data_IF_796924500041
#
_entry.id   IF_796924500041
#
_cell.length_a   1.000
_cell.length_b   1.000
_cell.length_c   1.000
_cell.angle_alpha   90.00
_cell.angle_beta   90.00
_cell.angle_gamma   90.00
#
_symmetry.space_group_name_H-M   'P 1'
#
loop_
_entity.id
_entity.type
_entity.pdbx_description
1 polymer ?
#
# COMPACT_ATOMS: atom_id res chain seq x y z
N UNK A 1 -13.67 -1.63 -8.59
CA UNK A 1 -13.78 -1.51 -7.85
C UNK A 1 -13.20 0.51 -8.82
N UNK A 2 -13.85 1.61 -7.86
CA UNK A 2 -13.41 3.40 -8.35
C UNK A 2 -12.31 2.72 -7.44
N UNK A 3 -10.70 3.74 -7.59
CA UNK A 3 -9.55 4.54 -7.46
C UNK A 3 -9.37 4.91 -6.26
N UNK A 4 -10.61 5.40 -5.99
CA UNK A 4 -10.80 5.60 -4.35
C UNK A 4 -10.85 4.65 -3.60
N UNK A 5 -11.85 4.13 -3.53
CA UNK A 5 -12.06 2.73 -2.65
C UNK A 5 -11.20 1.46 -2.79
N UNK A 6 -10.20 1.47 -3.76
CA UNK A 6 -8.77 0.67 -3.57
C UNK A 6 -7.70 0.90 -2.53
N UNK A 7 -8.30 3.06 -2.92
CA UNK A 7 -6.66 3.23 -2.07
C UNK A 7 -7.18 3.15 -0.38
N UNK A 8 -8.53 3.29 -0.53
CA UNK A 8 -9.16 3.45 1.51
C UNK A 8 -8.70 1.90 2.02
N UNK A 9 -8.83 0.91 0.83
CA UNK A 9 -8.98 -0.95 1.48
C UNK A 9 -7.32 -0.87 1.78
N UNK A 10 -6.54 -0.05 0.68
CA UNK A 10 -4.77 -0.96 0.55
C UNK A 10 -4.19 0.03 1.69
N UNK A 11 -4.30 1.19 2.31
CA UNK A 11 -4.12 1.81 3.26
C UNK A 11 -3.86 1.15 4.34
N UNK A 12 -4.71 0.39 4.69
CA UNK A 12 -5.12 -0.31 5.79
C UNK A 12 -4.31 -1.84 5.96
N UNK A 13 -4.74 -2.44 4.37
CA UNK A 13 -4.32 -3.51 4.28
C UNK A 13 -2.43 -3.82 4.07
N UNK A 14 -1.97 -2.35 3.59
CA UNK A 14 -0.67 -2.42 3.20
C UNK A 14 0.34 -2.67 4.66
N UNK A 15 -0.38 -1.91 6.05
CA UNK A 15 0.40 -1.85 7.15
C UNK A 15 -0.04 -3.42 7.85
N UNK A 16 -0.72 -3.77 7.59
CA UNK A 16 -1.42 -5.40 8.51
C UNK A 16 -0.68 -6.63 7.53
N UNK A 17 -0.34 -6.00 6.12
CA UNK A 17 0.67 -7.33 5.58
C UNK A 17 2.07 -7.01 6.22
N UNK A 18 2.34 -5.80 6.35
CA UNK A 18 3.91 -5.29 6.71
C UNK A 18 4.28 -6.01 7.94
N UNK A 19 3.00 -5.48 8.76
CA UNK A 19 3.06 -6.05 10.55
C UNK A 19 2.85 -7.82 10.67
N UNK A 20 1.84 -8.50 9.78
CA UNK A 20 1.76 -10.03 9.39
C UNK A 20 3.36 -9.90 8.94
N UNK A 21 3.70 -10.02 7.80
CA UNK A 21 4.95 -10.47 7.36
C UNK A 21 6.34 -9.87 8.33
N UNK A 22 5.92 -8.71 9.15
CA UNK A 22 7.31 -8.60 10.15
C UNK A 22 7.36 -10.12 11.36
N UNK A 23 6.01 -10.37 11.81
CA UNK A 23 5.45 -11.42 12.68
C UNK A 23 5.75 -12.88 11.90
N UNK A 24 5.84 -13.22 11.12
CA UNK A 24 5.68 -14.56 10.73
C UNK A 24 6.87 -14.57 9.68
N UNK A 25 8.21 -13.33 9.70
CA UNK A 25 9.28 -13.38 8.81
C UNK A 25 9.71 -15.28 8.79
N UNK A 26 9.95 -15.54 9.97
CA UNK A 26 11.01 -17.00 10.02
C UNK A 26 9.78 -17.83 9.21
N UNK A 27 8.35 -17.75 9.14
CA UNK A 27 7.14 -18.92 8.94
C UNK A 27 6.97 -18.65 7.49
N UNK A 28 8.01 -17.50 6.53
CA UNK A 28 7.82 -17.36 5.35
C UNK A 28 8.00 -18.01 4.26
N UNK A 29 7.38 -18.80 3.32
CA UNK A 29 8.20 -19.26 2.24
C UNK A 29 9.07 -18.48 1.55
N UNK A 30 10.56 -18.84 1.07
CA UNK A 30 11.62 -18.01 0.71
C UNK A 30 10.65 -16.84 -0.82
N UNK A 31 9.60 -18.06 -1.53
CA UNK A 31 9.32 -17.28 -2.53
C UNK A 31 8.17 -16.60 -2.35
N UNK A 32 7.36 -16.26 -1.73
CA UNK A 32 6.32 -15.79 -0.77
C UNK A 32 6.88 -13.91 -0.60
N UNK A 33 8.03 -13.88 -0.15
CA UNK A 33 8.78 -12.44 0.24
C UNK A 33 8.82 -11.41 -0.99
N UNK A 34 9.58 -12.29 -2.22
CA UNK A 34 9.38 -11.04 -3.13
C UNK A 34 8.62 -10.76 -4.09
N UNK A 35 7.38 -11.52 -3.82
CA UNK A 35 6.19 -11.20 -4.14
C UNK A 35 5.31 -10.38 -3.43
N UNK A 36 5.51 -10.51 -2.20
CA UNK A 36 4.65 -9.93 -0.92
C UNK A 36 5.02 -8.23 -1.01
N UNK A 37 6.59 -8.37 -0.63
CA UNK A 37 7.78 -6.77 -1.19
C UNK A 37 7.23 -5.91 -2.48
N UNK A 38 7.37 -6.86 -3.43
CA UNK A 38 6.52 -6.30 -5.01
C UNK A 38 5.18 -5.34 -4.82
N UNK A 39 3.92 -6.42 -4.10
CA UNK A 39 2.92 -5.82 -4.02
C UNK A 39 2.29 -4.76 -2.92
N UNK A 40 3.63 -4.93 -2.19
CA UNK A 40 3.64 -3.82 -1.39
C UNK A 40 4.22 -2.54 -1.80
N UNK A 41 5.24 -2.44 -2.23
CA UNK A 41 5.47 -1.10 -2.65
C UNK A 41 4.50 -0.65 -4.31
N UNK A 42 4.19 -1.48 -5.04
CA UNK A 42 3.17 -1.24 -5.78
C UNK A 42 1.95 -0.50 -5.61
N UNK A 43 1.38 -1.19 -4.47
CA UNK A 43 0.11 -0.54 -3.71
C UNK A 43 0.49 0.75 -3.00
N UNK A 44 1.94 0.48 -2.48
CA UNK A 44 2.46 1.81 -1.44
C UNK A 44 2.31 2.80 -2.48
N UNK A 45 3.10 2.62 -3.89
CA UNK A 45 3.19 4.19 -4.59
C UNK A 45 2.20 4.46 -5.32
N UNK A 46 0.78 3.61 -5.45
CA UNK A 46 -0.50 3.79 -6.47
C UNK A 46 -1.35 4.69 -5.05
N UNK A 47 -1.46 4.38 -3.37
CA UNK A 47 -1.80 5.04 -2.71
C UNK A 47 -0.98 6.36 -2.28
N UNK A 48 0.12 6.45 -2.46
CA UNK A 48 1.24 7.86 -2.45
C UNK A 48 0.71 8.83 -3.31
N UNK A 49 1.07 7.97 -4.83
CA UNK A 49 0.41 9.19 -6.08
C UNK A 49 -0.98 9.58 -5.84
N UNK A 50 -1.84 8.90 -5.46
CA UNK A 50 -3.48 9.25 -5.39
C UNK A 50 -3.03 10.27 -3.96
N UNK A 51 -2.99 10.10 -2.76
CA UNK A 51 -2.79 11.22 -1.27
C UNK A 51 -2.02 12.32 -2.02
N UNK A 52 -0.87 12.32 -2.88
CA UNK A 52 -0.26 13.28 -3.38
C UNK A 52 -1.36 14.06 -4.12
N UNK A 53 -1.78 13.80 -5.09
CA UNK A 53 -2.83 13.97 -6.23
C UNK A 53 -4.02 14.65 -5.57
N UNK A 54 -4.36 14.26 -4.40
CA UNK A 54 -5.51 14.88 -3.92
C UNK A 54 -5.34 16.02 -2.91
N UNK A 55 -3.72 16.10 -2.36
CA UNK A 55 -3.18 17.25 -1.60
C UNK A 55 -2.88 18.31 -2.32
N UNK A 56 -2.28 17.89 -3.60
CA UNK A 56 -2.39 19.24 -4.43
C UNK A 56 -3.44 19.58 -5.17
N UNK A 57 -4.32 19.03 -5.84
CA UNK A 57 -5.50 19.86 -5.93
C UNK A 57 -6.18 20.33 -4.61
N UNK A 58 -6.36 20.43 -3.63
CA UNK A 58 -6.19 20.74 -2.48
C UNK A 58 -5.80 22.44 -2.15
N UNK A 59 -4.30 21.83 -1.84
CA UNK A 59 -3.62 23.25 -2.14
C UNK A 59 -3.50 24.23 -3.26
N UNK A 60 -3.78 24.10 -4.49
CA UNK A 60 -3.85 24.48 -5.49
C UNK A 60 -5.33 25.39 -5.39
N UNK A 61 -6.63 24.86 -4.59
CA UNK A 61 -7.72 25.64 -4.11
C UNK A 61 -7.87 26.84 -2.82
N UNK A 62 -6.82 26.63 -2.76
CA UNK A 62 -6.30 27.44 -1.59
C UNK A 62 -5.82 28.67 -1.91
#
# INVERSE_FOLDING_TARGET
MGLERFVRLHLVLIPALVLAGYLFADSLPVIVVPFGVAYITFTGLICFAWVFSRASMRLRSS
#
